data_IF_805257560123
#
_entry.id   IF_805257560123
#
_cell.length_a   1.000
_cell.length_b   1.000
_cell.length_c   1.000
_cell.angle_alpha   90.00
_cell.angle_beta   90.00
_cell.angle_gamma   90.00
#
_symmetry.space_group_name_H-M   'P 1'
#
loop_
_entity.id
_entity.type
_entity.pdbx_description
1 polymer ?
#
# COMPACT_ATOMS: atom_id res chain seq x y z
N UNK A 1 -63.35 -4.81 4.86
CA UNK A 1 -62.52 -5.49 6.10
C UNK A 1 -61.20 -5.29 6.19
N UNK A 2 -60.24 -4.61 6.20
CA UNK A 2 -58.93 -3.62 6.29
C UNK A 2 -58.49 -4.78 7.79
N UNK A 3 -57.86 -5.63 7.55
CA UNK A 3 -56.21 -5.82 8.52
C UNK A 3 -55.67 -4.85 8.59
N UNK A 4 -55.32 -4.03 9.46
CA UNK A 4 -54.09 -3.44 9.92
C UNK A 4 -53.06 -4.16 10.15
N UNK A 5 -52.32 -4.62 9.56
CA UNK A 5 -51.17 -4.84 9.90
C UNK A 5 -50.24 -4.76 11.08
N UNK A 6 -50.11 -5.30 12.24
CA UNK A 6 -49.88 -5.28 13.36
C UNK A 6 -48.19 -3.79 13.36
N UNK A 7 -48.84 -2.75 14.05
CA UNK A 7 -47.80 -1.72 14.21
C UNK A 7 -45.80 -2.11 14.59
N UNK A 8 -45.67 -3.79 15.14
CA UNK A 8 -44.81 -4.35 15.34
C UNK A 8 -43.92 -4.41 14.31
N UNK A 9 -44.43 -4.69 13.40
CA UNK A 9 -43.87 -4.67 11.66
C UNK A 9 -43.54 -4.13 11.22
N UNK A 10 -43.88 -2.88 11.07
CA UNK A 10 -43.47 -1.81 10.63
C UNK A 10 -41.94 -0.86 11.47
N UNK A 11 -41.93 -1.59 12.99
CA UNK A 11 -40.57 -0.67 13.21
C UNK A 11 -39.74 -1.71 13.01
N UNK A 12 -39.58 -2.96 12.52
CA UNK A 12 -38.27 -4.00 12.25
C UNK A 12 -37.30 -3.37 11.38
N UNK A 13 -38.45 -2.76 10.69
CA UNK A 13 -37.74 -2.41 9.05
C UNK A 13 -36.66 -1.24 9.14
N UNK A 14 -37.00 -0.49 10.22
CA UNK A 14 -35.32 0.45 10.24
C UNK A 14 -34.63 0.36 10.99
N UNK A 15 -34.68 -1.01 11.81
CA UNK A 15 -33.72 -0.98 12.63
C UNK A 15 -32.55 -2.18 12.40
N UNK A 16 -32.86 -2.52 10.91
CA UNK A 16 -31.49 -3.46 10.60
C UNK A 16 -30.40 -2.40 9.92
N UNK A 17 -31.21 -1.57 8.78
CA UNK A 17 -29.94 -0.09 8.56
C UNK A 17 -29.07 0.00 9.91
N UNK A 18 -29.98 0.76 11.02
CA UNK A 18 -29.26 1.18 11.94
C UNK A 18 -28.45 0.16 13.03
N UNK A 19 -28.59 -1.19 13.02
CA UNK A 19 -27.98 -2.35 13.16
C UNK A 19 -26.04 -2.24 12.67
N UNK A 20 -26.26 -2.12 10.95
CA UNK A 20 -25.65 -2.44 10.14
C UNK A 20 -24.66 -1.17 10.34
N UNK A 21 -25.34 0.25 10.94
CA UNK A 21 -24.48 1.32 11.34
C UNK A 21 -24.28 1.67 12.62
N UNK A 22 -24.34 0.97 12.93
CA UNK A 22 -23.89 0.52 14.84
C UNK A 22 -22.68 0.01 14.56
N UNK A 23 -23.15 -1.30 13.74
CA UNK A 23 -21.43 -2.43 13.51
C UNK A 23 -20.29 -1.56 13.17
N UNK A 24 -20.50 -0.76 12.18
CA UNK A 24 -19.26 0.26 11.15
C UNK A 24 -19.04 1.14 12.70
N UNK A 25 -19.81 1.58 13.00
CA UNK A 25 -19.51 2.71 14.42
C UNK A 25 -18.76 1.99 15.38
N UNK A 26 -19.18 0.71 15.82
CA UNK A 26 -17.91 -0.06 16.77
C UNK A 26 -17.18 -0.68 16.44
N UNK A 27 -16.92 -0.86 15.52
CA UNK A 27 -15.07 -1.59 14.94
C UNK A 27 -14.64 -0.13 14.31
N UNK A 28 -15.03 1.10 14.14
CA UNK A 28 -14.42 2.54 13.83
C UNK A 28 -13.60 2.60 15.24
N UNK A 29 -14.79 2.81 16.33
CA UNK A 29 -14.50 3.19 17.78
C UNK A 29 -13.47 2.56 18.34
N UNK A 30 -13.80 0.87 18.04
CA UNK A 30 -13.16 0.25 19.02
C UNK A 30 -11.74 -0.33 18.18
N UNK A 31 -11.29 0.16 16.65
CA UNK A 31 -9.87 0.55 16.18
C UNK A 31 -8.74 1.71 16.65
N UNK A 32 -9.73 3.17 17.25
CA UNK A 32 -9.44 3.64 17.92
C UNK A 32 -8.58 3.71 19.40
N UNK A 33 -9.62 2.93 20.38
CA UNK A 33 -9.52 2.68 21.41
C UNK A 33 -8.13 1.42 21.66
N UNK A 34 -8.08 0.76 20.30
CA UNK A 34 -6.77 -0.45 20.61
C UNK A 34 -5.09 0.55 21.14
N UNK A 35 -4.15 0.30 22.26
CA UNK A 35 -3.18 0.95 22.27
C UNK A 35 -2.28 1.01 21.30
N UNK A 36 -1.33 1.89 21.02
CA UNK A 36 -0.62 2.35 19.83
C UNK A 36 0.55 0.94 19.74
N UNK A 37 0.24 0.21 20.65
CA UNK A 37 1.46 -1.07 20.30
C UNK A 37 0.65 -2.31 19.71
N UNK A 38 -0.44 -2.37 18.97
CA UNK A 38 -1.12 -3.08 18.18
C UNK A 38 -0.79 -2.79 16.89
N UNK A 39 0.04 -3.53 15.67
CA UNK A 39 -0.04 -3.25 14.53
C UNK A 39 -1.11 -2.59 13.66
N UNK A 40 -0.46 -2.44 12.72
CA UNK A 40 -1.85 -1.48 12.10
C UNK A 40 -2.53 -2.55 11.51
N UNK A 41 -2.17 -3.41 10.79
CA UNK A 41 -2.88 -4.54 10.51
C UNK A 41 -4.08 -5.10 11.03
N UNK A 42 -4.27 -5.04 12.65
CA UNK A 42 -4.88 -5.93 13.10
C UNK A 42 -6.13 -4.64 13.52
N UNK A 43 -6.35 -3.51 13.13
CA UNK A 43 -7.25 -2.23 13.53
C UNK A 43 -7.44 -2.43 11.82
N UNK A 44 -6.55 -2.48 10.57
CA UNK A 44 -7.23 -2.84 9.20
C UNK A 44 -7.83 -3.78 9.14
N UNK A 45 -7.70 -4.81 9.61
CA UNK A 45 -8.62 -6.28 9.94
C UNK A 45 -10.01 -6.17 10.93
N UNK A 46 -9.90 -5.42 11.58
CA UNK A 46 -11.39 -5.07 12.53
C UNK A 46 -12.34 -4.45 11.63
N UNK A 47 -11.66 -3.22 11.19
CA UNK A 47 -12.97 -1.80 10.10
C UNK A 47 -13.18 -2.65 9.31
N UNK A 48 -12.07 -3.39 8.34
CA UNK A 48 -12.16 -4.48 7.41
C UNK A 48 -13.62 -5.52 7.56
N UNK A 49 -13.48 -6.40 8.67
CA UNK A 49 -14.63 -7.57 9.22
C UNK A 49 -15.86 -6.31 9.39
N UNK A 50 -15.87 -6.10 10.58
CA UNK A 50 -16.73 -4.88 10.69
C UNK A 50 -17.69 -4.18 9.34
N UNK A 51 -16.73 -3.84 8.19
CA UNK A 51 -17.07 -2.94 7.36
C UNK A 51 -18.43 -4.29 6.30
N UNK A 52 -17.51 -5.77 6.03
CA UNK A 52 -18.03 -7.02 5.21
C UNK A 52 -19.37 -6.97 6.34
N UNK A 53 -19.73 -7.54 7.68
CA UNK A 53 -20.86 -7.68 8.03
C UNK A 53 -21.75 -6.57 8.16
N UNK A 54 -21.11 -5.39 8.33
CA UNK A 54 -22.10 -4.30 7.85
C UNK A 54 -22.76 -4.19 6.43
N UNK A 55 -22.12 -4.62 5.89
CA UNK A 55 -22.37 -5.15 4.26
C UNK A 55 -23.49 -6.59 4.18
N UNK A 56 -23.53 -7.95 4.97
CA UNK A 56 -23.83 -8.52 4.76
C UNK A 56 -25.18 -8.40 5.12
N UNK A 57 -25.51 -7.75 6.70
CA UNK A 57 -26.48 -7.48 7.16
C UNK A 57 -27.40 -6.71 6.72
N UNK A 58 -26.68 -5.27 5.65
CA UNK A 58 -27.30 -4.38 4.88
C UNK A 58 -28.13 -4.96 3.49
N UNK A 59 -27.21 -5.80 2.74
CA UNK A 59 -27.66 -6.73 1.94
C UNK A 59 -28.97 -7.88 1.86
N UNK A 60 -29.04 -8.83 2.90
CA UNK A 60 -29.60 -9.33 3.50
C UNK A 60 -31.01 -8.92 3.60
N UNK A 61 -30.88 -7.36 4.63
CA UNK A 61 -32.06 -6.87 4.96
C UNK A 61 -32.79 -6.12 3.34
N UNK A 62 -32.04 -5.40 2.59
CA UNK A 62 -32.46 -5.28 1.24
C UNK A 62 -32.74 -6.36 0.34
N UNK A 63 -32.22 -7.35 0.26
CA UNK A 63 -32.87 -8.54 -0.29
C UNK A 63 -34.24 -9.17 -0.08
N UNK A 64 -34.46 -9.58 1.15
CA UNK A 64 -35.22 -10.26 1.97
C UNK A 64 -36.56 -9.57 2.08
N UNK A 65 -36.08 -8.27 2.83
CA UNK A 65 -36.89 -7.24 3.83
C UNK A 65 -37.58 -5.82 3.47
N UNK A 66 -36.57 -5.36 2.39
CA UNK A 66 -37.17 -4.16 1.30
C UNK A 66 -38.23 -4.80 0.44
N UNK A 67 -39.58 -3.29 0.14
CA UNK A 67 -40.37 -3.78 -0.40
C UNK A 67 -39.96 -2.90 -1.63
N UNK A 68 -39.26 -3.36 -2.32
CA UNK A 68 -38.62 -2.63 -3.68
C UNK A 68 -39.01 -4.07 -4.92
N UNK A 69 -39.46 -3.78 -5.95
CA UNK A 69 -39.63 -4.89 -6.49
C UNK A 69 -38.43 -5.60 -6.89
N UNK A 70 -38.43 -7.13 -7.38
CA UNK A 70 -37.28 -7.54 -7.75
C UNK A 70 -36.46 -6.98 -8.80
N UNK A 71 -37.15 -6.05 -9.87
CA UNK A 71 -36.73 -5.79 -11.13
C UNK A 71 -35.67 -4.82 -10.59
N UNK A 72 -36.66 -4.07 -9.74
CA UNK A 72 -35.25 -3.01 -9.50
C UNK A 72 -34.12 -3.29 -8.55
N UNK A 73 -34.14 -4.57 -7.69
CA UNK A 73 -33.23 -4.94 -6.94
C UNK A 73 -32.38 -5.31 -8.16
N UNK A 74 -32.65 -6.07 -9.05
CA UNK A 74 -31.78 -6.34 -10.16
C UNK A 74 -30.85 -5.36 -10.99
N UNK A 75 -31.75 -4.05 -10.86
CA UNK A 75 -31.51 -3.33 -12.21
C UNK A 75 -30.00 -2.63 -11.28
N UNK A 76 -30.72 -2.06 -9.75
CA UNK A 76 -29.54 -1.55 -8.96
C UNK A 76 -28.12 -2.86 -8.99
N UNK A 77 -28.28 -3.76 -8.57
CA UNK A 77 -27.03 -4.72 -8.41
C UNK A 77 -26.40 -4.51 -9.90
N UNK A 78 -26.62 -4.35 -11.01
CA UNK A 78 -26.50 -4.35 -12.40
C UNK A 78 -26.25 -2.78 -12.76
N UNK A 79 -26.40 -1.61 -12.24
CA UNK A 79 -25.19 -0.55 -12.01
C UNK A 79 -24.21 -0.62 -11.41
N UNK A 80 -24.58 -1.10 -9.94
CA UNK A 80 -23.57 -1.82 -9.08
C UNK A 80 -22.26 -2.05 -9.71
N UNK A 81 -22.29 -3.47 -10.42
CA UNK A 81 -21.70 -4.22 -11.06
C UNK A 81 -20.95 -3.95 -12.12
N UNK A 82 -21.73 -2.85 -13.30
CA UNK A 82 -21.22 -1.73 -13.87
C UNK A 82 -20.64 -0.65 -13.78
N UNK A 83 -20.62 -0.11 -12.52
CA UNK A 83 -20.37 0.94 -12.56
C UNK A 83 -18.86 0.35 -11.84
N UNK A 84 -18.48 -1.13 -10.74
CA UNK A 84 -17.32 -1.36 -10.47
C UNK A 84 -16.32 -1.88 -11.55
N UNK A 85 -16.67 -2.60 -12.73
CA UNK A 85 -15.89 -2.53 -14.24
C UNK A 85 -15.91 -1.87 -14.94
N UNK A 86 -16.55 -0.54 -14.64
CA UNK A 86 -16.12 0.64 -15.33
C UNK A 86 -15.22 1.55 -14.96
N UNK A 87 -15.52 1.24 -13.36
CA UNK A 87 -14.18 2.36 -12.62
C UNK A 87 -13.35 1.99 -12.28
N UNK A 88 -13.13 0.41 -11.44
CA UNK A 88 -12.09 0.20 -11.08
C UNK A 88 -11.40 -0.36 -11.66
N UNK A 89 -10.38 -0.95 -12.16
CA UNK A 89 -9.51 -1.45 -12.89
C UNK A 89 -8.61 -2.51 -12.38
N UNK A 90 -8.23 -2.65 -10.41
CA UNK A 90 -7.69 -3.48 -9.79
C UNK A 90 -8.12 -2.96 -8.38
N UNK A 91 -8.01 -3.72 -7.46
CA UNK A 91 -8.04 -4.01 -5.98
C UNK A 91 -6.59 -4.59 -5.57
N UNK A 92 -5.77 -3.69 -5.07
CA UNK A 92 -4.58 -4.65 -4.29
C UNK A 92 -5.03 -4.59 -2.80
N UNK A 93 -4.27 -5.25 -2.17
CA UNK A 93 -4.01 -5.24 -0.59
C UNK A 93 -2.69 -4.92 -0.30
N UNK A 94 -2.20 -3.84 0.76
CA UNK A 94 -0.69 -3.90 1.25
C UNK A 94 -0.53 -4.66 2.46
N UNK A 95 0.74 -4.86 3.07
CA UNK A 95 0.89 -5.70 3.99
C UNK A 95 -0.04 -5.71 5.49
N UNK A 96 -0.55 -3.74 5.47
CA UNK A 96 -1.52 -3.72 6.79
C UNK A 96 -3.18 -4.50 6.07
N UNK A 97 -3.08 -5.23 5.12
CA UNK A 97 -4.75 -5.32 4.75
C UNK A 97 -5.75 -4.47 4.24
N UNK A 98 -5.06 -3.07 3.86
CA UNK A 98 -5.59 -2.26 3.40
C UNK A 98 -5.68 -2.52 1.87
N UNK A 99 -7.11 -2.18 1.70
CA UNK A 99 -8.04 -2.18 0.28
C UNK A 99 -7.44 -1.16 -0.43
N UNK A 100 -6.41 -0.54 -1.42
CA UNK A 100 -6.29 0.46 -2.29
C UNK A 100 -6.81 -0.05 -3.90
N UNK A 101 -7.89 1.25 -3.93
CA UNK A 101 -8.28 0.66 -5.40
C UNK A 101 -7.46 1.75 -6.57
N UNK A 102 -7.22 0.99 -7.38
CA UNK A 102 -6.72 1.47 -8.91
C UNK A 102 -7.89 1.59 -9.69
N UNK A 103 -7.58 2.92 -10.37
CA UNK A 103 -9.06 3.45 -10.98
C UNK A 103 -8.25 3.28 -12.30
N UNK A 104 -9.37 3.00 -13.38
CA UNK A 104 -9.14 2.78 -14.84
C UNK A 104 -8.46 4.17 -15.22
N UNK A 105 -9.25 5.36 -14.93
CA UNK A 105 -8.37 6.82 -15.27
C UNK A 105 -7.19 6.94 -14.36
N UNK A 106 -6.65 6.36 -13.71
CA UNK A 106 -5.25 6.65 -12.84
C UNK A 106 -4.53 5.96 -13.82
N UNK A 107 -3.15 7.30 -13.91
CA UNK A 107 -2.15 7.10 -14.43
C UNK A 107 -1.44 5.73 -14.22
N UNK A 108 -0.95 5.17 -14.96
CA UNK A 108 -0.09 4.07 -14.83
C UNK A 108 1.47 4.10 -14.42
N UNK A 109 1.53 3.52 -13.24
CA UNK A 109 3.20 3.80 -12.16
C UNK A 109 4.24 3.58 -13.33
N UNK A 110 4.27 3.31 -14.21
CA UNK A 110 4.94 3.26 -14.83
C UNK A 110 5.97 4.42 -16.00
N UNK A 111 4.14 5.07 -16.34
CA UNK A 111 4.31 6.17 -17.11
C UNK A 111 4.45 7.29 -16.20
N UNK A 112 4.24 7.14 -14.94
CA UNK A 112 4.63 8.22 -13.94
C UNK A 112 6.61 8.02 -13.37
N UNK A 113 6.59 6.96 -13.97
CA UNK A 113 8.35 6.54 -13.59
C UNK A 113 8.91 7.49 -14.69
N UNK A 114 7.65 6.77 -16.05
CA UNK A 114 8.91 7.29 -17.56
C UNK A 114 8.47 8.73 -17.64
N UNK A 115 7.51 9.70 -17.27
CA UNK A 115 7.74 10.99 -16.97
C UNK A 115 8.88 11.82 -16.29
N UNK A 116 8.68 11.14 -14.65
CA UNK A 116 9.99 11.75 -13.86
C UNK A 116 11.23 11.30 -14.14
N UNK A 117 11.78 10.22 -15.18
CA UNK A 117 13.05 10.23 -15.77
C UNK A 117 12.90 11.41 -16.95
N UNK A 118 11.87 11.62 -17.81
CA UNK A 118 12.13 12.51 -18.68
C UNK A 118 12.80 13.96 -18.68
N UNK A 119 11.94 14.41 -17.28
CA UNK A 119 12.20 15.46 -16.59
C UNK A 119 13.25 15.52 -15.20
N UNK A 120 14.08 14.62 -15.44
CA UNK A 120 14.92 14.54 -14.20
C UNK A 120 16.57 15.55 -14.82
N UNK A 121 17.00 16.02 -14.10
CA UNK A 121 18.57 16.46 -14.20
C UNK A 121 19.40 15.43 -14.89
N UNK A 122 19.76 15.54 -15.91
CA UNK A 122 21.00 14.32 -16.38
C UNK A 122 21.99 14.67 -15.59
N UNK A 123 22.31 13.87 -14.98
CA UNK A 123 23.27 13.48 -13.99
C UNK A 123 24.41 13.00 -15.23
N UNK A 124 26.05 13.52 -15.31
CA UNK A 124 27.08 12.97 -15.97
C UNK A 124 27.14 11.63 -15.33
N UNK A 125 27.44 10.19 -15.91
CA UNK A 125 27.75 8.95 -14.87
C UNK A 125 29.15 9.42 -15.05
N UNK A 126 29.89 9.72 -14.18
CA UNK A 126 31.41 9.77 -13.79
C UNK A 126 31.38 7.58 -13.31
N UNK A 127 32.67 7.62 -13.72
CA UNK A 127 32.92 5.76 -13.57
C UNK A 127 33.05 6.31 -12.02
N UNK A 128 31.48 5.31 -11.09
CA UNK A 128 31.52 4.90 -9.64
C UNK A 128 32.57 4.62 -9.10
N UNK A 129 33.61 4.23 -8.37
CA UNK A 129 34.48 3.44 -7.86
C UNK A 129 33.70 3.72 -6.36
N UNK A 130 32.94 2.46 -6.00
CA UNK A 130 32.43 2.38 -4.86
C UNK A 130 33.13 2.14 -3.92
N UNK A 131 33.80 2.45 -2.87
CA UNK A 131 34.84 2.20 -1.71
C UNK A 131 33.53 2.89 -0.67
N UNK A 132 33.08 1.04 -0.11
CA UNK A 132 32.12 1.18 1.04
C UNK A 132 32.94 1.59 2.18
N UNK A 133 32.85 3.08 2.71
CA UNK A 133 33.16 3.13 4.28
C UNK A 133 32.38 2.80 5.48
N UNK A 134 32.80 2.78 6.87
CA UNK A 134 33.01 2.72 7.52
C UNK A 134 31.68 3.04 8.18
N UNK A 135 30.65 4.10 7.74
CA UNK A 135 29.57 4.81 7.91
C UNK A 135 28.28 4.08 7.07
N UNK A 136 28.64 3.19 5.46
CA UNK A 136 27.68 2.90 5.06
C UNK A 136 26.61 1.47 5.62
N UNK A 137 26.17 1.02 4.91
CA UNK A 137 25.39 -0.04 4.58
C UNK A 137 25.24 -0.75 3.26
N UNK A 138 26.10 -1.74 2.95
CA UNK A 138 26.09 -2.43 1.88
C UNK A 138 25.29 -3.31 1.72
N UNK A 139 24.86 -3.95 2.71
CA UNK A 139 23.64 -5.09 2.83
C UNK A 139 22.59 -5.35 3.16
N UNK A 140 21.82 -6.82 3.31
CA UNK A 140 20.80 -6.43 4.55
C UNK A 140 21.29 -6.77 5.74
N UNK A 141 20.41 -6.01 6.91
CA UNK A 141 21.63 -5.90 8.33
C UNK A 141 22.76 -5.77 8.53
N UNK A 142 22.84 -4.71 7.49
CA UNK A 142 24.25 -4.15 7.57
C UNK A 142 25.90 -5.05 7.58
N UNK A 143 27.33 -4.66 7.41
CA UNK A 143 28.61 -5.50 7.05
C UNK A 143 28.16 -6.82 8.23
N UNK A 144 28.02 -6.62 9.42
CA UNK A 144 27.81 -7.85 10.04
C UNK A 144 27.11 -8.71 10.39
N UNK A 145 25.49 -8.67 9.40
CA UNK A 145 24.51 -9.39 9.09
C UNK A 145 23.91 -9.18 10.75
N UNK A 146 24.09 -8.29 11.49
CA UNK A 146 23.57 -8.78 12.83
C UNK A 146 22.53 -7.13 13.53
N UNK A 147 22.39 -6.61 12.16
CA UNK A 147 21.49 -5.37 12.47
C UNK A 147 21.48 -4.28 13.42
N UNK A 148 23.09 -4.03 13.45
CA UNK A 148 23.41 -3.30 14.40
C UNK A 148 23.91 -1.97 13.28
N UNK A 149 23.85 -0.63 14.03
CA UNK A 149 24.07 0.68 13.27
C UNK A 149 25.30 1.08 14.10
N UNK A 150 26.18 1.28 14.58
CA UNK A 150 27.54 1.89 15.01
C UNK A 150 27.30 3.05 14.45
N UNK A 151 26.75 4.25 14.60
CA UNK A 151 26.65 5.53 14.47
C UNK A 151 26.59 6.66 15.25
N UNK A 152 26.09 8.22 14.40
CA UNK A 152 25.80 9.24 15.12
C UNK A 152 24.76 8.94 16.11
N UNK A 153 24.70 9.54 17.36
CA UNK A 153 22.79 9.26 18.32
C UNK A 153 22.35 9.92 17.50
N UNK A 154 20.75 9.25 17.23
CA UNK A 154 19.74 9.58 16.93
C UNK A 154 18.59 10.21 17.73
N UNK A 155 18.26 10.98 17.64
CA UNK A 155 17.39 12.07 18.17
C UNK A 155 16.06 10.59 18.25
N UNK A 156 15.72 10.05 19.66
CA UNK A 156 14.65 9.28 20.01
C UNK A 156 13.37 10.60 20.05
N UNK A 157 13.25 11.23 20.59
CA UNK A 157 12.18 12.30 20.42
C UNK A 157 11.75 12.87 18.92
N UNK A 158 11.44 11.68 18.31
CA UNK A 158 10.44 12.10 16.87
C UNK A 158 9.28 12.82 16.75
N UNK A 159 8.79 12.64 17.87
CA UNK A 159 7.77 13.79 17.98
C UNK A 159 7.94 15.42 18.02
N UNK A 160 8.79 15.49 18.93
CA UNK A 160 9.01 17.06 18.76
C UNK A 160 10.64 17.48 17.89
N UNK A 161 11.25 16.24 17.58
CA UNK A 161 12.12 16.76 16.32
C UNK A 161 11.88 14.94 15.21
N UNK A 162 10.82 15.42 14.31
CA UNK A 162 10.42 14.58 13.10
C UNK A 162 11.81 14.59 12.13
N UNK A 163 12.41 13.16 11.73
CA UNK A 163 12.91 13.19 10.65
C UNK A 163 12.45 14.63 9.52
N UNK A 164 13.60 14.95 8.91
CA UNK A 164 13.45 16.18 7.36
C UNK A 164 13.51 15.27 6.59
N UNK A 165 12.58 14.93 4.72
CA UNK A 165 13.47 14.48 4.06
C UNK A 165 14.67 15.38 3.14
N UNK A 166 15.44 14.12 3.41
CA UNK A 166 16.91 14.81 2.77
C UNK A 166 16.05 15.56 0.46
N UNK A 167 15.55 14.86 0.49
CA UNK A 167 14.66 15.05 -1.06
C UNK A 167 12.86 14.39 -1.43
N UNK A 168 12.50 14.89 -2.15
CA UNK A 168 11.38 14.65 -2.24
C UNK A 168 10.76 13.19 -2.36
N UNK A 169 9.89 12.71 -2.12
CA UNK A 169 8.99 11.45 -2.88
C UNK A 169 9.32 11.32 -4.72
N UNK A 170 9.81 10.23 -4.82
CA UNK A 170 10.22 10.06 -6.50
C UNK A 170 8.43 8.89 -6.67
N UNK A 171 8.41 9.31 -7.91
CA UNK A 171 8.00 7.82 -8.59
C UNK A 171 8.98 6.82 -8.52
N UNK A 172 8.47 5.73 -8.01
CA UNK A 172 9.38 4.47 -8.32
C UNK A 172 8.08 3.17 -8.67
N UNK A 173 9.00 1.86 -8.63
CA UNK A 173 8.27 0.66 -9.20
C UNK A 173 7.69 0.03 -7.59
N UNK A 174 7.03 -1.08 -7.52
CA UNK A 174 6.72 -2.10 -6.67
C UNK A 174 7.54 -2.32 -6.37
N UNK A 175 7.84 -3.06 -4.70
CA UNK A 175 8.47 -4.13 -3.92
C UNK A 175 8.44 -3.36 -2.22
N UNK A 176 9.16 -4.09 -1.66
CA UNK A 176 9.50 -4.12 -0.37
C UNK A 176 11.27 -4.19 -0.19
N UNK A 177 11.98 -4.45 -1.49
CA UNK A 177 13.26 -4.09 -0.89
C UNK A 177 13.53 -3.34 -0.16
N UNK A 178 14.80 -3.75 0.71
CA UNK A 178 15.73 -2.59 1.48
C UNK A 178 16.34 -1.98 0.54
N UNK A 179 17.10 -0.75 0.90
CA UNK A 179 18.12 0.00 0.37
C UNK A 179 19.87 -0.80 1.01
N UNK A 180 20.73 -0.56 0.24
CA UNK A 180 21.77 -0.80 0.18
C UNK A 180 22.32 0.77 -0.22
N UNK A 181 23.60 1.19 0.88
CA UNK A 181 24.26 2.32 0.93
C UNK A 181 25.82 1.79 0.94
N UNK A 182 26.58 2.37 -0.12
CA UNK A 182 27.47 2.79 -0.17
C UNK A 182 28.26 4.21 -1.13
N UNK A 183 28.96 4.95 -0.12
CA UNK A 183 29.21 6.42 -0.53
C UNK A 183 28.36 7.29 -1.13
N UNK A 184 28.07 7.42 -1.98
CA UNK A 184 26.96 8.34 -3.00
C UNK A 184 25.80 7.67 -3.41
N UNK A 185 26.14 6.13 -3.23
CA UNK A 185 25.40 5.83 -4.01
C UNK A 185 24.21 4.54 -3.00
N UNK A 186 22.74 4.91 -3.40
CA UNK A 186 21.80 3.77 -2.80
C UNK A 186 21.15 2.91 -3.69
N UNK A 187 21.25 1.75 -3.58
CA UNK A 187 20.90 0.74 -4.17
C UNK A 187 19.49 0.03 -3.70
N UNK A 188 18.73 -0.32 -4.69
CA UNK A 188 17.28 -1.28 -4.42
C UNK A 188 16.95 -1.67 -5.30
N UNK A 189 15.95 -2.70 -5.09
CA UNK A 189 14.88 -3.28 -6.62
C UNK A 189 13.63 -2.97 -6.03
N UNK A 190 12.93 -3.01 -7.24
CA UNK A 190 11.64 -2.64 -7.64
C UNK A 190 11.46 -3.33 -8.68
N UNK A 191 10.03 -3.77 -9.36
CA UNK A 191 9.45 -4.36 -10.39
C UNK A 191 8.15 -2.70 -10.95
N UNK A 192 9.20 -3.22 -12.26
CA UNK A 192 8.71 -1.76 -13.27
C UNK A 192 8.11 -2.88 -14.28
N UNK A 193 6.63 -2.83 -14.72
CA UNK A 193 5.50 -3.39 -15.30
C UNK A 193 5.95 -5.14 -14.88
N UNK A 194 6.76 -5.45 -16.53
CA UNK A 194 6.78 -7.39 -16.53
C UNK A 194 8.47 -7.27 -16.00
N UNK A 195 8.87 -6.73 -15.74
CA UNK A 195 10.42 -6.56 -15.31
C UNK A 195 11.03 -6.33 -13.68
N UNK A 196 11.81 -7.22 -13.31
CA UNK A 196 12.48 -6.91 -11.79
C UNK A 196 13.48 -5.76 -12.25
N UNK A 197 13.78 -4.52 -11.53
CA UNK A 197 14.87 -3.84 -11.95
C UNK A 197 15.89 -3.43 -10.50
N UNK A 198 16.87 -3.57 -10.82
CA UNK A 198 18.09 -2.85 -9.48
C UNK A 198 18.05 -1.40 -10.18
N UNK A 199 18.14 -0.74 -8.90
CA UNK A 199 18.33 0.60 -9.35
C UNK A 199 19.01 1.28 -8.29
N UNK A 200 19.75 1.90 -9.08
CA UNK A 200 20.36 3.28 -8.30
C UNK A 200 20.42 4.79 -8.16
N UNK A 201 20.27 5.48 -7.34
CA UNK A 201 20.06 6.58 -6.99
C UNK A 201 21.26 7.24 -6.22
N UNK A 202 21.13 8.17 -6.52
CA UNK A 202 22.37 9.16 -6.25
C UNK A 202 21.36 9.66 -4.24
N UNK A 203 22.54 9.51 -3.41
CA UNK A 203 22.06 9.32 -2.52
C UNK A 203 21.66 10.67 -1.90
N UNK A 204 22.40 12.08 -2.25
CA UNK A 204 22.36 13.10 -1.64
C UNK A 204 21.11 13.61 -2.57
N UNK A 205 20.28 13.21 -3.19
CA UNK A 205 19.69 14.02 -4.21
C UNK A 205 18.36 12.92 -4.75
N UNK A 206 18.43 12.27 -4.67
CA UNK A 206 17.44 10.83 -5.46
C UNK A 206 17.40 10.85 -6.43
N UNK A 207 18.22 11.37 -7.44
CA UNK A 207 18.05 11.44 -9.01
C UNK A 207 18.95 9.58 -9.08
N UNK A 208 18.16 9.12 -10.09
CA UNK A 208 18.59 7.66 -10.60
C UNK A 208 19.66 7.83 -11.53
N UNK A 209 20.67 7.30 -10.93
CA UNK A 209 21.72 6.88 -12.01
C UNK A 209 21.95 5.91 -12.85
N UNK A 210 21.44 4.74 -13.06
CA UNK A 210 21.76 3.76 -13.62
C UNK A 210 20.28 2.54 -13.03
N UNK A 211 20.00 1.44 -14.06
CA UNK A 211 19.10 0.54 -13.97
C UNK A 211 20.06 -0.59 -14.71
N UNK A 212 19.39 -1.78 -13.86
CA UNK A 212 19.75 -3.10 -14.60
C UNK A 212 18.43 -3.92 -14.33
N UNK A 213 18.30 -4.50 -15.39
CA UNK A 213 16.77 -5.27 -15.39
C UNK A 213 16.69 -6.24 -16.44
N UNK A 214 15.72 -7.57 -16.01
CA UNK A 214 15.55 -8.36 -16.45
C UNK A 214 14.35 -8.54 -16.62
N UNK A 215 13.58 -9.62 -17.33
CA UNK A 215 12.02 -9.78 -17.46
C UNK A 215 11.77 -11.09 -16.02
N UNK A 216 10.81 -10.44 -14.98
CA UNK A 216 10.63 -11.31 -14.17
C UNK A 216 9.76 -10.74 -13.02
N UNK A 217 8.78 -11.28 -12.81
CA UNK A 217 7.50 -10.74 -12.10
C UNK A 217 7.53 -11.19 -10.92
N UNK A 218 7.59 -10.70 -9.34
CA UNK A 218 7.13 -11.30 -8.02
C UNK A 218 6.07 -10.77 -8.13
N UNK A 219 5.18 -11.95 -6.90
CA UNK A 219 3.60 -11.47 -6.78
C UNK A 219 3.17 -12.27 -5.60
N UNK A 220 3.11 -11.54 -4.61
CA UNK A 220 2.57 -12.70 -3.13
C UNK A 220 1.06 -11.56 -2.57
N UNK A 221 0.11 -12.53 -2.71
CA UNK A 221 -0.83 -12.31 -2.61
C UNK A 221 -1.37 -11.71 -1.26
N UNK A 222 -0.44 -11.67 -0.14
CA UNK A 222 -0.34 -11.15 1.13
C UNK A 222 1.00 -9.93 1.26
N UNK A 223 1.85 -10.07 0.70
CA UNK A 223 2.75 -9.07 0.52
C UNK A 223 2.73 -7.67 -0.67
N UNK A 224 1.97 -8.45 -1.77
CA UNK A 224 1.66 -7.57 -2.99
C UNK A 224 2.89 -7.80 -4.07
N UNK A 225 3.04 -6.87 -4.90
CA UNK A 225 3.92 -6.96 -5.85
C UNK A 225 5.06 -6.54 -5.89
N UNK A 226 6.14 -7.00 -6.47
CA UNK A 226 7.56 -6.96 -6.69
C UNK A 226 8.35 -7.55 -5.91
N UNK A 227 9.91 -7.45 -6.11
CA UNK A 227 11.14 -7.75 -5.04
C UNK A 227 10.97 -7.16 -3.30
N UNK A 228 11.39 -8.57 -2.90
CA UNK A 228 11.55 -8.07 -1.32
C UNK A 228 12.92 -8.63 -0.90
N UNK A 229 13.61 -8.70 -1.01
CA UNK A 229 15.39 -8.61 -1.30
C UNK A 229 15.77 -7.60 -1.14
N UNK A 230 17.03 -7.22 -0.12
CA UNK A 230 18.21 -6.12 -0.57
C UNK A 230 19.03 -6.20 -0.77
N UNK A 231 19.56 -5.99 -2.14
CA UNK A 231 20.87 -5.71 -2.82
C UNK A 231 22.24 -5.65 -1.85
N UNK A 232 23.26 -6.54 -2.35
CA UNK A 232 24.81 -5.98 -1.23
C UNK A 232 25.59 -5.96 -2.53
N UNK A 233 26.14 -4.94 -1.69
CA UNK A 233 27.55 -4.19 -2.39
C UNK A 233 28.39 -4.80 -2.23
N UNK A 234 29.46 -5.08 -2.73
CA UNK A 234 30.43 -5.88 -3.08
C UNK A 234 31.68 -5.38 -3.70
N UNK A 235 32.46 -4.08 -3.20
CA UNK A 235 33.44 -3.36 -4.48
C UNK A 235 32.90 -3.01 -5.45
N UNK A 236 33.06 -3.62 -6.57
CA UNK A 236 32.42 -3.17 -7.42
C UNK A 236 31.37 -3.65 -8.05
N UNK A 237 30.92 -4.78 -7.55
CA UNK A 237 29.57 -5.62 -7.56
C UNK A 237 28.46 -5.70 -6.91
N UNK A 238 27.13 -5.94 -7.61
CA UNK A 238 26.31 -6.20 -6.53
C UNK A 238 25.41 -7.35 -7.09
N UNK A 239 25.07 -7.76 -5.73
CA UNK A 239 24.27 -9.31 -5.98
C UNK A 239 22.78 -9.01 -5.32
#
# INVERSE_FOLDING_TARGET
MDQKLPSVFMHRRYYIPMIALGILGIAFFATRLLPEEYPPFVKSAVNMSGFLLALIVSTTWWVFFSRFSWLLKIEVVAIIVSAYYGAVKELEFNGDVEPKIIWRWEKPREDKIAEHRTNAPKIELEAISVVVGPEDFPNYRNRNLDGVVTGPEIYSDWKNNPPKPVWKPQPCGAGYSGFSIAGNLAVTMEQRADREVVVAYDFATGTERWTHSWVARHYDAMGGEGPMITPTIDGDLIY
#
